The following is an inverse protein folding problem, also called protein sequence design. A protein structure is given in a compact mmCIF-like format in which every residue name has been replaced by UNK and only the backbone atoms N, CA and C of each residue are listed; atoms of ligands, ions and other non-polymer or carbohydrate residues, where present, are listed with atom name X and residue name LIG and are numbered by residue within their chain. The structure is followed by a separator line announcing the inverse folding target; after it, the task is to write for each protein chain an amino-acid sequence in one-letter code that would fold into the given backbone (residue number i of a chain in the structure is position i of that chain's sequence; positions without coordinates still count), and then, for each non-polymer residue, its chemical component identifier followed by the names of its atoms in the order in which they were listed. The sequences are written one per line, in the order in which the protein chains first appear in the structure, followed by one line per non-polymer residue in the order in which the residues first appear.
data_IF_590073643548
#
_entry.id   IF_590073643548
#
_cell.length_a   1.000
_cell.length_b   1.000
_cell.length_c   1.000
_cell.angle_alpha   90.00
_cell.angle_beta   90.00
_cell.angle_gamma   90.00
#
_symmetry.space_group_name_H-M   'P 1'
#
loop_
_entity.id
_entity.type
_entity.pdbx_description
1 polymer ?
#
# COMPACT_ATOMS: atom_id res chain seq x y z
N UNK A 1 52.75 20.56 64.06
CA UNK A 1 53.71 19.99 63.32
C UNK A 1 53.89 20.03 61.61
N UNK A 2 55.01 20.84 61.29
CA UNK A 2 56.42 20.69 60.96
C UNK A 2 56.05 20.41 59.15
N UNK A 3 56.83 20.58 58.08
CA UNK A 3 57.52 21.35 57.76
C UNK A 3 57.51 22.13 56.77
N UNK A 4 58.43 22.93 55.78
CA UNK A 4 58.32 24.01 55.02
C UNK A 4 58.82 23.26 53.64
N UNK A 5 58.43 24.20 51.99
CA UNK A 5 58.64 25.09 50.83
C UNK A 5 59.96 24.42 50.46
N UNK A 6 60.28 24.67 49.30
CA UNK A 6 59.60 24.50 47.86
C UNK A 6 60.90 24.31 46.96
N UNK A 7 60.18 24.23 45.81
CA UNK A 7 61.58 24.40 44.52
C UNK A 7 60.52 24.20 42.85
N UNK A 8 60.76 25.18 42.26
CA UNK A 8 60.60 25.03 40.47
C UNK A 8 61.63 24.82 39.43
N UNK A 9 61.80 24.93 38.50
CA UNK A 9 60.48 24.11 37.06
C UNK A 9 61.24 23.73 36.67
N UNK A 10 60.00 23.11 35.34
CA UNK A 10 60.56 22.48 33.90
C UNK A 10 61.36 21.12 33.55
N UNK A 11 60.15 20.10 32.78
CA UNK A 11 60.20 19.29 32.22
C UNK A 11 59.43 19.20 30.65
N UNK A 12 60.60 19.40 29.91
CA UNK A 12 59.89 19.86 28.47
C UNK A 12 59.20 18.84 28.09
N UNK A 13 58.13 19.54 26.80
CA UNK A 13 57.23 18.59 26.61
C UNK A 13 58.05 17.49 25.53
N UNK A 14 57.59 16.50 25.54
CA UNK A 14 58.18 15.45 23.82
C UNK A 14 56.57 15.00 23.35
N UNK A 15 56.31 16.23 22.57
CA UNK A 15 55.14 15.60 21.43
C UNK A 15 55.85 14.63 20.39
N UNK A 16 55.00 13.37 20.92
CA UNK A 16 55.42 12.46 19.91
C UNK A 16 54.93 13.05 18.26
N UNK A 17 55.53 13.15 17.89
CA UNK A 17 55.58 13.28 16.30
C UNK A 17 54.62 12.38 15.66
N UNK A 18 53.57 13.24 15.22
CA UNK A 18 52.52 12.61 14.35
C UNK A 18 52.75 12.41 13.24
N UNK A 19 52.85 10.99 13.67
CA UNK A 19 52.76 9.99 12.33
C UNK A 19 51.68 10.44 11.18
N UNK A 20 52.22 11.14 9.90
CA UNK A 20 51.05 11.86 9.25
C UNK A 20 51.24 9.86 7.98
N UNK A 21 50.85 9.39 9.01
CA UNK A 21 50.41 8.19 8.06
C UNK A 21 48.91 8.58 7.84
N UNK A 22 48.63 7.96 6.23
CA UNK A 22 47.05 7.67 5.89
C UNK A 22 46.22 6.80 7.13
N UNK A 23 46.48 7.29 8.20
CA UNK A 23 45.82 6.42 9.15
C UNK A 23 44.20 5.92 8.70
N UNK A 24 43.47 4.79 7.72
CA UNK A 24 42.37 4.65 7.70
C UNK A 24 41.58 5.67 8.74
N UNK A 25 41.06 6.44 8.09
CA UNK A 25 39.83 6.89 9.53
C UNK A 25 38.69 6.44 9.65
N UNK A 26 38.50 5.67 10.23
CA UNK A 26 37.72 4.76 10.84
C UNK A 26 36.28 5.30 11.05
N UNK A 27 35.36 5.46 9.57
CA UNK A 27 34.33 5.65 9.39
C UNK A 27 33.37 5.08 9.84
N UNK A 28 32.63 5.18 11.31
CA UNK A 28 31.31 4.48 11.19
C UNK A 28 30.16 5.06 10.60
N UNK A 29 30.01 4.27 9.91
CA UNK A 29 28.21 4.33 8.93
C UNK A 29 27.17 3.71 9.03
N UNK A 30 26.36 4.10 9.05
CA UNK A 30 24.86 3.47 9.32
C UNK A 30 24.63 3.38 7.83
N UNK A 31 23.81 1.73 7.36
CA UNK A 31 23.31 1.50 5.75
C UNK A 31 22.02 1.59 6.33
N UNK A 32 21.15 2.26 5.72
CA UNK A 32 19.27 2.56 5.45
C UNK A 32 19.15 2.31 3.73
N UNK A 33 18.13 1.61 4.10
CA UNK A 33 17.38 0.97 2.68
C UNK A 33 17.61 2.25 1.84
N UNK A 34 17.42 2.07 0.60
CA UNK A 34 17.05 3.15 -0.34
C UNK A 34 15.62 3.18 -0.65
N UNK A 35 15.01 2.27 -0.63
CA UNK A 35 13.44 2.42 -0.20
C UNK A 35 13.02 1.59 0.37
N UNK A 36 12.28 1.97 1.41
CA UNK A 36 11.97 1.20 2.81
C UNK A 36 9.89 1.27 2.33
N UNK A 37 8.94 0.87 2.62
CA UNK A 37 7.39 0.96 2.78
C UNK A 37 7.24 -0.09 3.60
N UNK A 38 6.32 0.27 5.17
CA UNK A 38 5.55 -0.60 5.72
C UNK A 38 3.85 -1.26 4.81
N UNK A 39 3.72 -2.23 4.66
CA UNK A 39 2.19 -2.49 4.16
C UNK A 39 1.60 -2.71 5.27
N UNK A 40 0.08 -2.37 5.41
CA UNK A 40 -1.09 -2.21 5.86
C UNK A 40 -2.08 -3.46 5.00
N UNK A 41 -3.08 -3.56 5.87
CA UNK A 41 -4.19 -4.24 5.25
C UNK A 41 -4.95 -2.84 4.65
N UNK A 42 -6.00 -2.82 4.28
CA UNK A 42 -6.70 -1.94 3.09
C UNK A 42 -8.37 -2.19 3.52
N UNK A 43 -8.31 -3.37 4.18
CA UNK A 43 -9.58 -3.85 4.19
C UNK A 43 -9.75 -4.92 5.71
N UNK A 44 -10.98 -5.08 6.18
CA UNK A 44 -11.15 -5.85 7.42
C UNK A 44 -11.44 -7.27 6.91
N UNK A 45 -9.89 -8.20 6.55
CA UNK A 45 -10.47 -9.31 5.99
C UNK A 45 -9.18 -10.41 6.34
N UNK A 46 -9.70 -11.81 6.64
CA UNK A 46 -8.82 -12.53 7.24
C UNK A 46 -7.43 -12.94 5.90
N UNK A 47 -6.21 -13.06 6.74
CA UNK A 47 -5.11 -13.58 5.55
C UNK A 47 -5.46 -14.71 5.27
N UNK A 48 -5.35 -15.08 3.55
CA UNK A 48 -5.54 -16.61 3.35
C UNK A 48 -4.12 -17.43 2.95
N UNK A 49 -3.44 -16.60 2.34
CA UNK A 49 -1.81 -17.01 1.89
C UNK A 49 -0.50 -15.86 1.94
N UNK A 50 0.14 -16.18 2.81
CA UNK A 50 1.61 -15.26 2.54
C UNK A 50 2.71 -16.15 1.76
N UNK A 51 2.81 -15.93 0.80
CA UNK A 51 3.58 -16.55 -0.23
C UNK A 51 4.97 -16.08 -0.57
N UNK A 52 5.48 -15.27 0.15
CA UNK A 52 6.80 -14.73 0.78
C UNK A 52 6.78 -14.98 1.70
N UNK A 53 8.09 -15.58 2.15
CA UNK A 53 8.80 -15.80 3.52
C UNK A 53 9.54 -14.65 4.23
N UNK A 54 9.62 -14.62 5.46
CA UNK A 54 10.96 -13.64 5.87
C UNK A 54 12.06 -13.56 5.59
N UNK A 55 12.72 -12.28 5.26
CA UNK A 55 13.86 -12.67 4.19
C UNK A 55 13.44 -13.12 2.72
N UNK A 56 12.18 -13.25 2.37
CA UNK A 56 12.43 -13.71 1.11
C UNK A 56 12.53 -12.27 -0.07
N UNK A 57 13.06 -12.66 -0.86
CA UNK A 57 12.69 -11.37 -2.43
C UNK A 57 11.97 -11.67 -2.76
N UNK A 58 11.40 -10.84 -3.58
CA UNK A 58 10.02 -10.44 -4.47
C UNK A 58 10.12 -9.11 -5.73
N UNK A 59 10.20 -9.14 -6.65
CA UNK A 59 9.71 -8.60 -7.81
C UNK A 59 8.63 -7.63 -7.50
N UNK A 60 8.50 -6.20 -8.14
CA UNK A 60 7.96 -5.72 -8.55
C UNK A 60 6.83 -6.19 -8.99
N UNK A 61 5.18 -6.15 -8.64
CA UNK A 61 4.06 -6.16 -8.61
C UNK A 61 3.41 -7.40 -8.12
N UNK A 62 4.33 -8.35 -7.96
CA UNK A 62 4.76 -9.94 -6.84
C UNK A 62 3.46 -9.48 -5.83
N UNK A 63 2.63 -10.91 -6.05
CA UNK A 63 1.58 -10.66 -4.59
C UNK A 63 2.44 -10.98 -3.14
N UNK A 64 2.14 -10.32 -2.22
CA UNK A 64 2.85 -10.60 -1.07
C UNK A 64 1.93 -11.02 0.50
N UNK A 65 1.00 -10.58 -0.03
CA UNK A 65 -0.65 -11.46 0.93
C UNK A 65 -1.98 -11.25 0.04
N UNK A 66 -2.06 -12.25 0.63
CA UNK A 66 -3.33 -12.49 -0.22
C UNK A 66 -4.86 -12.68 0.69
N UNK A 67 -6.19 -12.08 0.67
CA UNK A 67 -6.90 -12.17 1.95
C UNK A 67 -8.28 -13.23 1.55
N UNK A 68 -8.82 -13.81 2.44
CA UNK A 68 -9.98 -14.24 2.00
C UNK A 68 -11.00 -13.03 1.72
N UNK A 69 -11.66 -13.27 0.61
CA UNK A 69 -12.21 -12.43 0.07
C UNK A 69 -14.02 -13.00 -0.46
N UNK A 70 -14.56 -13.67 0.06
CA UNK A 70 -15.54 -14.75 -0.78
C UNK A 70 -16.65 -13.56 -0.25
N UNK A 71 -16.76 -12.54 1.01
CA UNK A 71 -17.81 -11.77 0.96
C UNK A 71 -17.84 -11.11 0.29
N UNK A 72 -16.56 -9.90 -0.53
CA UNK A 72 -16.49 -8.95 -1.33
C UNK A 72 -16.75 -9.07 -2.79
N UNK A 73 -16.22 -10.94 -2.58
CA UNK A 73 -16.96 -11.21 -3.77
C UNK A 73 -18.70 -11.48 -4.34
N UNK A 74 -18.78 -12.15 -3.39
CA UNK A 74 -20.65 -11.81 -3.44
C UNK A 74 -20.72 -10.51 -3.54
N UNK A 75 -20.74 -9.12 -2.56
CA UNK A 75 -21.41 -7.76 -3.18
C UNK A 75 -21.21 -7.65 -4.45
N UNK A 76 -19.95 -7.93 -4.99
CA UNK A 76 -19.90 -7.78 -6.38
C UNK A 76 -20.49 -8.51 -6.95
N UNK A 77 -21.15 -9.46 -7.18
CA UNK A 77 -21.88 -10.26 -7.65
C UNK A 77 -23.58 -9.70 -7.71
N UNK A 78 -24.04 -9.48 -6.26
CA UNK A 78 -25.21 -9.14 -6.45
C UNK A 78 -25.26 -7.71 -6.89
N UNK A 79 -24.40 -6.16 -6.74
CA UNK A 79 -24.54 -5.33 -7.27
C UNK A 79 -24.38 -5.73 -9.38
N UNK A 80 -23.42 -6.49 -9.73
CA UNK A 80 -23.63 -7.04 -11.16
C UNK A 80 -25.22 -7.52 -11.37
N UNK A 81 -25.65 -8.18 -10.55
CA UNK A 81 -27.07 -8.54 -11.37
C UNK A 81 -27.83 -7.91 -10.84
N UNK A 82 -27.65 -6.46 -10.08
CA UNK A 82 -28.76 -5.41 -10.03
C UNK A 82 -28.44 -4.40 -11.12
N UNK A 83 -27.21 -4.33 -11.52
CA UNK A 83 -26.77 -3.39 -12.72
C UNK A 83 -27.47 -3.92 -14.20
N UNK A 84 -27.20 -5.47 -14.17
CA UNK A 84 -28.10 -6.21 -15.34
C UNK A 84 -29.41 -6.14 -15.15
N UNK A 85 -30.65 -6.24 -14.27
CA UNK A 85 -31.52 -5.62 -14.18
C UNK A 85 -32.04 -4.49 -14.21
N UNK A 86 -31.16 -3.40 -13.66
CA UNK A 86 -31.63 -2.08 -14.30
C UNK A 86 -31.37 -2.02 -16.01
N UNK A 87 -30.50 -2.44 -16.39
CA UNK A 87 -29.92 -2.40 -18.03
C UNK A 87 -31.01 -2.97 -18.75
N UNK A 88 -31.70 -4.35 -18.55
CA UNK A 88 -32.63 -4.61 -19.15
C UNK A 88 -34.21 -3.76 -18.83
N UNK A 89 -34.25 -3.22 -17.70
CA UNK A 89 -35.36 -2.31 -17.67
C UNK A 89 -35.30 -0.95 -18.35
N UNK A 90 -33.84 -0.48 -18.58
CA UNK A 90 -33.88 0.92 -19.14
C UNK A 90 -33.88 0.35 -20.43
N UNK A 91 -33.86 -0.90 -21.20
CA UNK A 91 -34.04 -1.15 -22.71
C UNK A 91 -35.13 -1.15 -22.89
N UNK A 92 -35.92 -1.33 -22.20
CA UNK A 92 -37.50 -1.81 -21.91
C UNK A 92 -38.27 -0.77 -22.26
N UNK A 93 -37.95 0.28 -21.46
CA UNK A 93 -38.42 1.67 -20.88
C UNK A 93 -37.88 2.27 -22.55
N UNK A 94 -36.88 2.33 -23.03
CA UNK A 94 -36.48 2.75 -24.41
C UNK A 94 -37.04 2.23 -25.55
N UNK A 95 -37.51 0.99 -25.40
CA UNK A 95 -38.45 0.70 -26.65
C UNK A 95 -39.55 1.09 -26.39
N UNK A 96 -40.46 1.08 -25.13
CA UNK A 96 -41.42 1.48 -25.21
C UNK A 96 -41.69 3.31 -24.99
N UNK A 97 -40.46 4.11 -25.44
CA UNK A 97 -40.07 5.42 -25.35
C UNK A 97 -40.58 5.89 -27.15
N UNK A 98 -39.62 4.79 -27.56
CA UNK A 98 -39.87 4.99 -29.46
C UNK A 98 -41.07 4.69 -29.82
N UNK A 99 -41.92 3.96 -28.90
CA UNK A 99 -43.43 3.78 -29.19
C UNK A 99 -44.03 4.43 -28.72
N UNK A 100 -43.83 5.59 -28.25
CA UNK A 100 -44.60 6.56 -27.65
C UNK A 100 -45.75 6.21 -26.06
N UNK A 101 -45.17 5.09 -25.57
CA UNK A 101 -46.06 4.06 -24.72
C UNK A 101 -45.70 4.58 -23.33
N UNK A 102 -44.66 5.25 -22.99
CA UNK A 102 -43.85 5.14 -21.53
C UNK A 102 -43.85 7.26 -21.50
N UNK A 103 -43.63 7.77 -20.56
CA UNK A 103 -43.50 8.97 -19.80
C UNK A 103 -41.51 9.29 -19.88
N UNK A 104 -41.08 10.58 -20.16
CA UNK A 104 -39.70 10.79 -20.59
C UNK A 104 -39.25 10.52 -18.69
N UNK A 105 -39.82 11.11 -18.22
CA UNK A 105 -39.80 11.00 -16.51
C UNK A 105 -39.41 9.53 -16.26
N UNK A 106 -40.10 8.27 -16.57
CA UNK A 106 -39.82 7.12 -16.27
C UNK A 106 -38.76 6.50 -16.97
N UNK A 107 -38.49 6.89 -18.20
CA UNK A 107 -37.31 6.60 -18.80
C UNK A 107 -35.74 7.15 -18.35
N UNK A 108 -36.03 8.40 -17.86
CA UNK A 108 -34.99 9.11 -17.04
C UNK A 108 -34.49 8.53 -15.60
N UNK A 109 -35.70 8.30 -14.69
CA UNK A 109 -35.27 7.40 -13.69
C UNK A 109 -34.65 5.89 -14.01
N UNK A 110 -35.00 4.88 -15.56
CA UNK A 110 -34.49 3.68 -15.62
C UNK A 110 -33.01 4.23 -15.58
N UNK A 111 -32.98 5.46 -16.21
CA UNK A 111 -31.32 5.69 -17.11
C UNK A 111 -30.56 5.94 -15.92
N UNK A 112 -31.27 6.53 -14.60
CA UNK A 112 -30.18 7.22 -13.51
C UNK A 112 -30.18 5.62 -12.69
N UNK A 113 -30.87 4.76 -13.27
CA UNK A 113 -30.89 3.54 -11.65
C UNK A 113 -29.72 2.65 -12.53
N UNK A 114 -29.54 2.70 -13.84
CA UNK A 114 -28.63 2.18 -14.52
C UNK A 114 -27.09 2.68 -14.32
N UNK A 115 -27.19 4.01 -14.03
CA UNK A 115 -25.37 4.81 -13.81
C UNK A 115 -25.38 4.67 -12.18
N UNK A 116 -26.49 4.58 -11.19
CA UNK A 116 -26.40 3.91 -9.84
C UNK A 116 -26.10 2.98 -9.63
N UNK A 117 -26.15 1.59 -9.99
CA UNK A 117 -25.88 0.15 -10.17
C UNK A 117 -24.17 0.04 -11.01
N UNK A 118 -24.27 1.16 -12.14
CA UNK A 118 -22.77 0.74 -12.30
C UNK A 118 -22.03 1.31 -11.32
N UNK A 119 -22.17 2.29 -10.51
CA UNK A 119 -21.43 2.84 -9.68
C UNK A 119 -21.04 2.25 -8.61
N UNK A 120 -22.05 1.34 -8.12
CA UNK A 120 -21.89 0.19 -6.70
C UNK A 120 -21.27 -0.81 -7.43
N UNK A 121 -21.35 -1.42 -8.50
CA UNK A 121 -20.64 -2.12 -9.07
C UNK A 121 -18.99 -1.85 -9.22
N UNK A 122 -19.00 -0.81 -9.73
CA UNK A 122 -17.14 -0.31 -9.35
C UNK A 122 -16.29 -0.09 -8.12
N UNK A 123 -17.64 0.66 -7.15
CA UNK A 123 -17.25 0.36 -5.51
C UNK A 123 -16.74 -0.68 -5.56
N UNK A 124 -18.05 -1.72 -5.30
CA UNK A 124 -17.51 -3.51 -5.33
C UNK A 124 -16.27 -4.11 -5.73
N UNK A 125 -16.13 -3.65 -7.29
CA UNK A 125 -14.80 -3.73 -8.08
C UNK A 125 -13.69 -3.68 -7.33
N UNK A 126 -13.60 -2.47 -6.62
CA UNK A 126 -12.83 -1.58 -6.17
C UNK A 126 -11.88 -2.32 -4.95
N UNK A 127 -13.29 -2.75 -4.21
CA UNK A 127 -13.21 -3.18 -2.88
C UNK A 127 -12.43 -4.72 -3.16
N UNK A 128 -12.76 -5.54 -3.62
CA UNK A 128 -12.33 -6.92 -4.53
C UNK A 128 -10.40 -6.86 -5.23
N UNK A 129 -10.57 -5.16 -5.95
CA UNK A 129 -8.88 -5.26 -5.89
C UNK A 129 -8.12 -5.25 -4.78
N UNK A 130 -8.66 -4.76 -3.79
CA UNK A 130 -8.09 -4.71 -2.53
C UNK A 130 -7.29 -5.78 -1.19
N UNK A 131 -8.16 -7.49 -2.07
CA UNK A 131 -8.14 -8.68 -1.45
C UNK A 131 -6.19 -9.05 -1.75
N UNK A 132 -5.78 -8.37 -2.37
CA UNK A 132 -4.60 -8.37 -2.60
C UNK A 132 -3.51 -7.59 -2.58
N UNK A 133 -2.18 -7.83 -1.75
CA UNK A 133 -0.98 -6.74 -1.75
C UNK A 133 0.06 -6.88 -2.72
N UNK A 134 -0.01 -6.43 -3.45
CA UNK A 134 1.07 -6.82 -4.46
C UNK A 134 2.22 -5.69 -4.72
N UNK A 135 3.55 -5.99 -4.49
CA UNK A 135 5.08 -5.23 -4.11
C UNK A 135 4.64 -3.96 -4.91
N UNK A 136 5.21 -2.91 -4.10
CA UNK A 136 5.05 -1.48 -4.92
C UNK A 136 6.79 -1.37 -6.23
N UNK A 137 7.32 -1.95 -5.31
CA UNK A 137 9.12 -2.06 -6.19
C UNK A 137 9.39 -3.46 -6.09
N UNK A 138 10.35 -3.92 -6.45
CA UNK A 138 11.16 -4.99 -6.08
C UNK A 138 12.21 -4.59 -5.12
N UNK A 139 12.54 -6.12 -3.93
CA UNK A 139 13.03 -5.81 -2.89
C UNK A 139 13.15 -6.91 -1.93
N UNK A 140 13.20 -7.20 -0.60
CA UNK A 140 13.45 -8.58 0.44
C UNK A 140 12.17 -7.60 1.19
N UNK A 141 11.86 -8.75 1.93
CA UNK A 141 10.93 -8.84 3.38
C UNK A 141 11.95 -8.80 4.25
N UNK A 142 11.44 -7.66 5.35
CA UNK A 142 12.12 -7.81 6.33
C UNK A 142 11.52 -8.19 7.72
#
# INVERSE_FOLDING_TARGET
AALARPAAPAGAARQRPASAGLESREIRAQLAPHRYTTLAAEIGARVQRLPVQEGGRFKAGQTLVSFDCSLQQAQMAKARAALTGSEHTFKANSRLNELNSIGKVELDISAAEVAKNRSELAVMSTMSGKCTIAAPFPGRVA
#
